data_IF_929809042045
#
_entry.id   IF_929809042045
#
_cell.length_a   1.000
_cell.length_b   1.000
_cell.length_c   1.000
_cell.angle_alpha   90.00
_cell.angle_beta   90.00
_cell.angle_gamma   90.00
#
_symmetry.space_group_name_H-M   'P 1'
#
loop_
_entity.id
_entity.type
_entity.pdbx_description
1 polymer ?
#
# COMPACT_ATOMS: atom_id res chain seq x y z
N UNK A 1 -9.44 8.92 12.84
CA UNK A 1 -8.09 9.82 13.20
C UNK A 1 -8.37 11.41 12.77
N UNK A 2 -7.68 11.77 13.77
CA UNK A 2 -7.75 13.32 13.30
C UNK A 2 -5.81 13.65 12.89
N UNK A 3 -6.11 14.07 11.90
CA UNK A 3 -4.92 14.42 11.16
C UNK A 3 -4.19 16.13 11.58
N UNK A 4 -3.59 16.65 12.88
CA UNK A 4 -2.76 17.39 13.50
C UNK A 4 -2.13 18.52 12.93
N UNK A 5 -1.76 18.52 11.18
CA UNK A 5 -1.07 18.39 9.95
C UNK A 5 -0.46 20.36 10.62
N UNK A 6 -2.01 21.02 10.72
CA UNK A 6 -1.53 22.43 11.07
C UNK A 6 -0.56 22.84 12.25
N UNK A 7 -0.94 21.88 13.60
CA UNK A 7 -0.13 22.00 14.78
C UNK A 7 1.42 21.85 14.75
N UNK A 8 1.44 20.88 13.43
CA UNK A 8 2.71 20.40 12.98
C UNK A 8 3.62 21.00 12.24
N UNK A 9 2.79 22.22 11.94
CA UNK A 9 3.38 22.81 10.78
C UNK A 9 3.78 21.93 9.63
N UNK A 10 3.38 20.93 9.09
CA UNK A 10 3.49 20.24 8.36
C UNK A 10 3.25 20.09 6.87
N UNK A 11 4.47 20.64 5.63
CA UNK A 11 3.27 20.56 4.41
C UNK A 11 2.47 19.18 4.01
N UNK A 12 1.48 19.17 3.49
CA UNK A 12 0.78 18.08 3.19
C UNK A 12 0.04 18.21 1.56
N UNK A 13 -0.15 17.32 1.16
CA UNK A 13 -1.09 17.08 -0.34
C UNK A 13 -2.01 16.32 0.26
N UNK A 14 -3.24 16.26 0.05
CA UNK A 14 -4.45 15.73 0.43
C UNK A 14 -5.17 15.31 -0.70
N UNK A 15 -5.84 13.98 -1.03
CA UNK A 15 -6.52 13.35 -2.09
C UNK A 15 -7.78 12.78 -1.70
N UNK A 16 -8.57 13.08 -2.43
CA UNK A 16 -9.87 12.13 -1.92
C UNK A 16 -9.85 10.80 -2.95
N UNK A 17 -10.60 9.77 -2.55
CA UNK A 17 -10.48 9.04 -3.05
C UNK A 17 -11.88 8.07 -2.58
N UNK A 18 -13.07 8.00 -3.26
CA UNK A 18 -14.11 7.79 -2.72
C UNK A 18 -14.27 8.44 -1.62
N UNK A 19 -14.47 7.50 -0.23
CA UNK A 19 -15.02 7.90 1.20
C UNK A 19 -14.03 7.88 1.70
N UNK A 20 -12.61 8.07 1.11
CA UNK A 20 -10.93 7.95 1.92
C UNK A 20 -10.47 8.95 1.53
N UNK A 21 -9.48 9.37 2.79
CA UNK A 21 -8.58 11.03 2.12
C UNK A 21 -7.02 10.25 2.14
N UNK A 22 -6.65 10.30 1.14
CA UNK A 22 -4.88 9.97 0.81
C UNK A 22 -4.85 11.07 1.70
N UNK A 23 -3.43 10.93 2.17
CA UNK A 23 -2.14 12.04 2.30
C UNK A 23 -1.24 11.61 2.45
N UNK A 24 -0.34 12.61 1.54
CA UNK A 24 0.88 12.44 1.71
C UNK A 24 1.92 14.03 2.15
N UNK A 25 2.73 13.33 2.62
CA UNK A 25 3.70 14.43 3.45
C UNK A 25 4.75 14.11 2.43
N UNK A 26 5.56 15.39 1.74
CA UNK A 26 6.75 15.13 1.34
C UNK A 26 7.79 15.55 2.05
N UNK A 27 8.92 14.87 1.86
CA UNK A 27 10.40 15.29 2.76
C UNK A 27 10.82 16.73 2.41
N UNK A 28 11.08 17.19 3.21
CA UNK A 28 11.43 18.43 3.43
C UNK A 28 12.85 18.85 4.22
N UNK A 29 14.09 18.45 3.80
CA UNK A 29 14.95 18.92 4.41
C UNK A 29 15.04 19.98 6.01
N UNK A 30 15.59 19.68 6.56
CA UNK A 30 15.94 20.66 7.36
C UNK A 30 16.88 21.76 7.45
N UNK A 31 17.37 21.84 6.33
CA UNK A 31 17.92 23.02 5.56
C UNK A 31 17.42 23.70 4.69
N UNK A 32 16.25 23.20 4.28
CA UNK A 32 15.48 24.32 3.73
C UNK A 32 14.98 25.32 3.76
N UNK A 33 14.99 25.86 4.84
CA UNK A 33 14.77 27.10 5.32
C UNK A 33 14.48 27.41 6.67
N UNK A 34 14.86 28.45 7.51
CA UNK A 34 14.96 28.70 8.57
C UNK A 34 13.06 29.29 9.04
N UNK A 35 12.80 29.35 8.55
CA UNK A 35 11.11 29.09 8.45
C UNK A 35 10.74 28.18 9.59
N UNK A 36 9.93 28.62 10.57
CA UNK A 36 9.91 27.27 11.82
C UNK A 36 8.97 26.68 10.96
N UNK A 37 8.04 26.72 9.66
CA UNK A 37 7.23 25.73 8.95
C UNK A 37 8.01 24.72 8.32
N UNK A 38 9.22 25.24 8.42
CA UNK A 38 10.05 24.10 6.95
C UNK A 38 11.16 23.65 7.85
N UNK A 39 11.24 23.42 9.09
CA UNK A 39 12.35 23.04 9.42
C UNK A 39 12.87 21.40 9.65
N UNK A 40 12.06 20.86 8.27
CA UNK A 40 12.45 19.69 8.00
C UNK A 40 11.10 18.50 8.70
N UNK A 41 10.57 17.58 7.91
CA UNK A 41 9.67 16.49 7.61
C UNK A 41 10.18 15.31 6.80
N UNK A 42 9.86 14.15 7.02
CA UNK A 42 10.17 13.27 6.54
C UNK A 42 8.75 12.52 5.26
N UNK A 43 8.74 12.25 4.41
CA UNK A 43 7.98 11.33 3.58
C UNK A 43 6.94 10.55 4.45
N UNK A 44 5.53 10.76 4.10
CA UNK A 44 5.10 9.69 4.38
C UNK A 44 3.42 9.92 3.45
N UNK A 45 3.08 8.52 3.49
CA UNK A 45 1.69 8.27 2.90
C UNK A 45 0.91 7.50 3.97
N UNK A 46 -0.24 8.08 4.45
CA UNK A 46 -1.09 7.45 4.91
C UNK A 46 -2.75 8.02 4.75
N UNK A 47 -4.00 6.58 4.60
CA UNK A 47 -4.97 6.98 4.83
C UNK A 47 -5.47 7.38 5.98
N UNK A 48 -7.55 7.89 6.10
CA UNK A 48 -7.81 8.68 7.29
C UNK A 48 -8.94 7.16 7.01
N UNK A 49 -8.52 6.32 8.37
CA UNK A 49 -9.41 4.99 8.62
C UNK A 49 -8.79 3.98 7.43
N UNK A 50 -7.62 3.89 6.93
CA UNK A 50 -6.88 2.79 6.75
C UNK A 50 -6.68 1.89 8.16
N UNK A 51 -7.27 0.43 7.69
CA UNK A 51 -7.08 -0.70 8.87
C UNK A 51 -5.78 -1.43 8.15
N UNK A 52 -5.25 -2.61 8.40
CA UNK A 52 -4.55 -3.52 7.87
C UNK A 52 -5.00 -4.61 7.19
N UNK A 53 -6.44 -4.56 7.36
CA UNK A 53 -6.96 -5.62 6.57
C UNK A 53 -7.53 -4.73 4.77
N UNK A 54 -7.12 -3.02 4.58
CA UNK A 54 -7.36 -3.03 3.33
C UNK A 54 -6.13 -3.49 2.74
N UNK A 55 -7.14 -4.01 1.36
CA UNK A 55 -6.20 -4.74 0.45
C UNK A 55 -6.74 -4.07 -0.97
N UNK A 56 -5.38 -3.47 -1.43
CA UNK A 56 -5.48 -2.64 -3.00
C UNK A 56 -5.74 -4.15 -4.09
N UNK A 57 -6.55 -3.72 -4.62
CA UNK A 57 -6.89 -4.61 -5.99
C UNK A 57 -7.78 -5.89 -5.53
N UNK A 58 -8.24 -5.51 -4.09
CA UNK A 58 -9.05 -7.26 -3.51
C UNK A 58 -10.39 -7.40 -4.40
N UNK A 59 -11.46 -6.29 -4.19
CA UNK A 59 -12.68 -6.04 -4.68
C UNK A 59 -13.01 -6.12 -6.32
N UNK A 60 -11.53 -5.52 -6.53
CA UNK A 60 -11.53 -6.12 -8.09
C UNK A 60 -11.08 -7.81 -8.74
N UNK A 61 -10.88 -8.62 -7.56
CA UNK A 61 -10.52 -9.61 -8.20
C UNK A 61 -12.07 -10.22 -8.55
N UNK A 62 -11.99 -11.14 -9.91
CA UNK A 62 -12.86 -11.97 -10.78
C UNK A 62 -13.54 -12.91 -9.53
N UNK A 63 -14.76 -12.58 -9.58
CA UNK A 63 -16.25 -14.33 -8.72
C UNK A 63 -15.17 -15.57 -9.35
N UNK A 64 -15.58 -16.05 -8.06
CA UNK A 64 -15.39 -17.74 -8.35
C UNK A 64 -13.81 -18.23 -7.99
N UNK A 65 -13.34 -19.01 -8.67
CA UNK A 65 -11.80 -19.67 -8.64
C UNK A 65 -11.34 -18.62 -9.76
N UNK A 66 -9.92 -18.94 -8.99
CA UNK A 66 -8.51 -17.98 -9.88
C UNK A 66 -7.76 -18.50 -10.20
N UNK A 67 -6.45 -18.73 -11.60
CA UNK A 67 -5.70 -19.70 -12.02
C UNK A 67 -4.74 -19.16 -10.81
N UNK A 68 -4.60 -17.67 -10.49
CA UNK A 68 -3.36 -16.84 -9.57
C UNK A 68 -4.11 -16.18 -8.81
N UNK A 69 -3.79 -15.93 -8.09
CA UNK A 69 -3.43 -14.49 -6.94
C UNK A 69 -1.77 -13.63 -7.22
N UNK A 70 -1.48 -12.71 -7.78
CA UNK A 70 -0.68 -11.94 -7.82
C UNK A 70 -0.17 -10.45 -6.25
N UNK A 71 0.16 -10.96 -5.39
CA UNK A 71 1.11 -10.01 -4.91
C UNK A 71 2.16 -9.61 -5.07
N UNK A 72 1.65 -7.85 -5.08
CA UNK A 72 2.66 -6.84 -5.54
C UNK A 72 3.03 -5.45 -4.29
N UNK A 73 4.42 -5.33 -4.38
CA UNK A 73 4.78 -4.34 -3.27
C UNK A 73 4.03 -3.14 -3.18
N UNK A 74 2.99 -2.60 -4.11
CA UNK A 74 1.86 -1.75 -3.49
C UNK A 74 1.37 -1.34 -4.51
N UNK A 75 0.56 -0.09 -4.33
CA UNK A 75 -0.62 0.28 -5.22
C UNK A 75 -0.17 0.40 -7.17
N UNK A 76 0.93 0.98 -6.94
CA UNK A 76 1.32 1.28 -7.94
C UNK A 76 2.14 0.38 -8.91
N UNK A 77 2.52 -0.61 -8.50
CA UNK A 77 2.47 -2.01 -8.89
C UNK A 77 1.80 -3.15 -9.32
N UNK A 78 0.70 -2.80 -8.66
CA UNK A 78 -0.71 -3.36 -8.96
C UNK A 78 -0.97 -2.79 -10.06
N UNK A 79 -1.48 -1.28 -10.03
CA UNK A 79 -1.89 -0.76 -11.82
C UNK A 79 -0.94 -1.20 -13.11
N UNK A 80 0.30 -1.12 -12.79
CA UNK A 80 1.13 -1.29 -13.66
C UNK A 80 1.11 -2.93 -13.92
N UNK A 81 0.99 -4.12 -13.19
CA UNK A 81 0.92 -5.21 -13.88
C UNK A 81 -0.56 -5.35 -14.33
N UNK A 82 -1.80 -4.61 -13.62
CA UNK A 82 -2.98 -4.69 -14.25
C UNK A 82 -2.89 -4.25 -15.92
N UNK A 83 -2.46 -3.22 -16.15
CA UNK A 83 -2.51 -2.59 -17.72
C UNK A 83 -1.63 -3.44 -18.53
N UNK A 84 -0.98 -4.33 -17.38
CA UNK A 84 0.15 -5.26 -18.29
C UNK A 84 -0.58 -6.39 -18.74
N UNK A 85 -1.84 -6.78 -18.10
CA UNK A 85 -1.99 -8.11 -18.15
C UNK A 85 -2.08 -8.99 -17.20
N UNK A 86 -1.67 -8.76 -15.85
CA UNK A 86 -1.83 -9.40 -14.88
C UNK A 86 -3.05 -9.08 -14.43
N UNK A 87 -4.35 -9.84 -14.40
CA UNK A 87 -5.62 -8.99 -13.77
C UNK A 87 -6.23 -9.81 -12.45
N UNK A 88 -5.60 -10.51 -11.79
CA UNK A 88 -5.61 -11.03 -10.68
C UNK A 88 -4.38 -10.83 -9.09
N UNK A 89 -4.62 -9.04 -9.41
CA UNK A 89 -3.22 -8.48 -9.12
C UNK A 89 -3.87 -7.54 -7.68
N UNK A 90 -3.02 -8.16 -6.48
CA UNK A 90 -3.21 -6.98 -5.10
C UNK A 90 -1.89 -6.93 -4.53
N UNK A 91 -2.32 -5.61 -3.76
CA UNK A 91 -1.38 -5.59 -2.93
C UNK A 91 -1.34 -4.92 -1.22
N UNK A 92 -0.59 -5.28 -0.55
CA UNK A 92 -0.89 -4.84 1.01
C UNK A 92 -0.56 -3.40 1.19
N UNK A 93 -0.69 -2.86 2.21
CA UNK A 93 0.06 -1.39 2.57
C UNK A 93 1.63 -1.37 2.47
N UNK A 94 2.03 -2.46 2.78
CA UNK A 94 3.52 -2.26 2.34
C UNK A 94 3.85 -3.78 2.35
N UNK A 95 5.36 -3.86 1.59
CA UNK A 95 6.11 -4.81 1.86
C UNK A 95 6.57 -5.92 2.81
N UNK A 96 6.77 -4.74 4.09
CA UNK A 96 6.86 -5.43 5.12
C UNK A 96 5.10 -6.09 5.96
N UNK A 97 4.30 -5.65 5.11
CA UNK A 97 2.98 -6.33 6.03
C UNK A 97 2.84 -7.91 5.33
N UNK A 98 2.65 -8.43 6.38
CA UNK A 98 1.83 -9.84 6.36
C UNK A 98 0.51 -9.89 6.06
N UNK A 99 0.02 -10.83 4.72
CA UNK A 99 -1.14 -10.88 4.77
C UNK A 99 -2.21 -11.64 6.35
N UNK A 100 -3.18 -11.44 6.47
CA UNK A 100 -3.41 -12.25 7.35
C UNK A 100 -4.04 -13.34 7.11
N UNK A 101 -4.06 -14.29 8.26
CA UNK A 101 -4.79 -15.50 7.91
C UNK A 101 -5.82 -15.79 7.48
N UNK A 102 -7.33 -14.85 7.73
CA UNK A 102 -8.22 -14.74 6.74
C UNK A 102 -8.03 -14.34 5.49
N UNK A 103 -7.39 -13.53 5.07
CA UNK A 103 -6.99 -13.15 3.83
C UNK A 103 -6.71 -14.30 3.34
N UNK A 104 -5.83 -15.12 3.78
CA UNK A 104 -4.84 -16.30 3.32
C UNK A 104 -6.09 -17.25 3.06
N UNK A 105 -6.71 -17.45 3.87
CA UNK A 105 -7.91 -18.52 3.85
C UNK A 105 -8.94 -18.55 3.26
N UNK A 106 -9.06 -16.70 2.69
CA UNK A 106 -10.15 -16.25 1.59
C UNK A 106 -9.57 -16.41 -0.14
N UNK A 107 -8.47 -16.39 0.22
CA UNK A 107 -7.66 -16.25 -1.25
C UNK A 107 -7.44 -17.77 -1.70
N UNK A 108 -7.11 -18.69 -0.52
CA UNK A 108 -6.72 -20.05 -0.68
C UNK A 108 -7.97 -20.83 -1.44
N UNK A 109 -9.26 -20.62 -0.73
CA UNK A 109 -10.41 -21.10 -0.90
C UNK A 109 -10.58 -20.56 -2.47
N UNK A 110 -10.23 -19.66 -3.20
CA UNK A 110 -10.42 -19.70 -4.59
C UNK A 110 -9.38 -19.85 -5.67
N UNK A 111 -8.00 -20.03 -4.99
CA UNK A 111 -6.52 -20.41 -5.81
C UNK A 111 -6.03 -21.40 -5.12
N UNK A 112 -5.24 -22.48 -6.11
CA UNK A 112 -4.00 -22.95 -4.93
C UNK A 112 -2.82 -22.26 -5.13
N UNK A 113 -2.98 -21.21 -6.21
CA UNK A 113 -1.46 -20.44 -6.68
C UNK A 113 -1.53 -19.08 -6.05
N UNK A 114 -0.97 -18.23 -4.92
CA UNK A 114 -0.25 -17.56 -4.38
C UNK A 114 1.48 -17.14 -5.16
N UNK A 115 1.19 -16.19 -5.77
CA UNK A 115 2.36 -15.57 -6.06
C UNK A 115 2.84 -14.18 -5.72
N UNK A 116 4.43 -14.21 -5.53
CA UNK A 116 4.71 -13.06 -4.56
C UNK A 116 5.65 -12.25 -5.88
N UNK A 117 5.65 -11.36 -6.08
CA UNK A 117 6.33 -10.05 -6.76
C UNK A 117 6.73 -8.87 -6.37
N UNK A 118 7.29 -9.22 -4.96
CA UNK A 118 8.22 -8.08 -4.15
C UNK A 118 9.43 -7.59 -5.23
N UNK A 119 9.93 -6.09 -4.92
CA UNK A 119 11.41 -6.14 -4.75
C UNK A 119 12.29 -7.12 -4.62
N UNK A 120 13.11 -7.28 -5.49
CA UNK A 120 14.47 -7.94 -5.45
C UNK A 120 15.30 -7.62 -4.12
N UNK A 121 14.95 -6.46 -3.63
CA UNK A 121 15.78 -5.98 -2.20
C UNK A 121 15.53 -6.93 -0.47
N UNK A 122 16.26 -6.67 0.21
CA UNK A 122 16.39 -7.73 1.44
C UNK A 122 14.56 -7.34 2.12
N UNK A 123 13.92 -6.90 1.57
CA UNK A 123 12.37 -6.74 2.19
C UNK A 123 11.76 -7.68 1.53
N UNK A 124 11.71 -7.41 -0.09
CA UNK A 124 10.84 -8.27 -0.47
C UNK A 124 11.31 -9.58 -0.90
N UNK A 125 12.53 -9.98 -0.69
CA UNK A 125 12.98 -11.47 -0.40
C UNK A 125 12.31 -12.04 1.26
N UNK A 126 12.63 -11.35 2.15
CA UNK A 126 11.69 -11.91 3.56
C UNK A 126 10.32 -11.76 3.38
N UNK A 127 9.48 -10.82 2.82
CA UNK A 127 8.46 -11.33 2.80
C UNK A 127 7.57 -12.64 1.63
N UNK A 128 8.53 -12.16 0.67
CA UNK A 128 7.96 -13.76 -0.47
C UNK A 128 8.36 -15.22 0.41
N UNK A 129 9.35 -15.54 1.18
CA UNK A 129 8.95 -16.90 2.38
C UNK A 129 8.36 -17.02 3.05
N UNK A 130 7.62 -15.71 3.35
CA UNK A 130 6.11 -15.87 4.18
C UNK A 130 4.98 -15.69 3.94
N UNK A 131 4.84 -16.25 2.44
CA UNK A 131 3.61 -16.45 1.78
C UNK A 131 3.53 -18.02 0.83
#
# INVERSE_FOLDING_TARGET
MSFKYAVKNQIIAAYHIEDRVKVYVPEVSSSFSDDISFRGQKQSFSYKNQTKDDVFGLSQLPEGDLDYVLFRGGEKDCMSGHAHGFFNVISLQSEHQMPSDDLLKSLRSRTAVLLSCYGNDWTGKNASKKL
#
